data_IF_289049935968
#
_entry.id   IF_289049935968
#
_cell.length_a   1.000
_cell.length_b   1.000
_cell.length_c   1.000
_cell.angle_alpha   90.00
_cell.angle_beta   90.00
_cell.angle_gamma   90.00
#
_symmetry.space_group_name_H-M   'P 1'
#
loop_
_entity.id
_entity.type
_entity.pdbx_description
1 polymer ?
#
# COMPACT_ATOMS: atom_id res chain seq x y z
N UNK A 1 -7.86 36.20 -9.61
CA UNK A 1 -6.80 36.32 -8.85
C UNK A 1 -6.25 34.99 -7.95
N UNK A 2 -7.03 34.25 -7.76
CA UNK A 2 -6.18 32.78 -7.48
C UNK A 2 -5.19 31.85 -7.84
N UNK A 3 -5.57 32.04 -9.54
CA UNK A 3 -4.17 31.30 -10.24
C UNK A 3 -2.98 32.23 -10.62
N UNK A 4 -3.28 34.01 -10.19
CA UNK A 4 -1.87 34.59 -10.28
C UNK A 4 -1.18 34.23 -9.30
N UNK A 5 -1.81 34.22 -7.95
CA UNK A 5 -1.51 33.76 -6.61
C UNK A 5 -0.63 32.24 -6.79
N UNK A 6 -1.38 31.03 -7.19
CA UNK A 6 -0.67 30.26 -7.47
C UNK A 6 0.67 30.24 -8.29
N UNK A 7 0.63 30.99 -8.82
CA UNK A 7 1.84 30.86 -10.20
C UNK A 7 2.92 31.72 -9.58
N UNK A 8 2.54 32.61 -8.83
CA UNK A 8 3.62 33.35 -8.16
C UNK A 8 3.86 32.23 -6.70
N UNK A 9 3.40 31.77 -6.42
CA UNK A 9 4.22 31.02 -5.03
C UNK A 9 4.18 29.45 -4.80
N UNK A 10 4.14 28.98 -6.90
CA UNK A 10 4.29 27.77 -6.44
C UNK A 10 5.73 27.35 -6.51
N UNK A 11 6.00 26.09 -5.65
CA UNK A 11 7.33 25.68 -5.74
C UNK A 11 7.17 24.29 -6.38
N UNK A 12 8.46 23.86 -7.10
CA UNK A 12 8.74 22.88 -7.47
C UNK A 12 8.61 21.52 -6.74
N UNK A 13 7.71 20.71 -7.18
CA UNK A 13 7.43 19.39 -6.40
C UNK A 13 8.95 18.54 -6.67
N UNK A 14 9.50 18.18 -5.21
CA UNK A 14 10.89 16.88 -5.34
C UNK A 14 10.04 15.72 -5.50
N UNK A 15 10.25 15.10 -7.21
CA UNK A 15 9.96 13.90 -7.79
C UNK A 15 11.21 12.99 -7.57
N UNK A 16 11.08 12.04 -7.12
CA UNK A 16 12.57 10.92 -7.01
C UNK A 16 12.39 10.22 -7.73
N UNK A 17 13.62 10.05 -8.67
CA UNK A 17 13.97 9.36 -9.75
C UNK A 17 14.70 8.31 -9.23
N UNK A 18 14.91 7.45 -9.14
CA UNK A 18 16.11 6.22 -9.24
C UNK A 18 16.82 6.23 -9.93
N UNK A 19 18.69 6.48 -9.98
CA UNK A 19 19.16 6.14 -10.96
C UNK A 19 19.96 4.86 -11.20
N UNK A 20 19.65 4.18 -10.16
CA UNK A 20 20.30 2.72 -10.23
C UNK A 20 19.12 1.38 -10.99
N UNK A 21 19.31 0.56 -11.92
CA UNK A 21 18.16 -0.20 -12.70
C UNK A 21 17.44 -1.15 -12.17
N UNK A 22 18.26 -1.63 -11.05
CA UNK A 22 16.79 -2.55 -10.33
C UNK A 22 16.48 -1.74 -9.27
N UNK A 23 16.64 -0.36 -8.76
CA UNK A 23 15.19 -0.14 -8.15
C UNK A 23 14.84 1.18 -9.01
N UNK A 24 14.86 1.10 -10.15
CA UNK A 24 14.13 2.06 -10.99
C UNK A 24 13.20 0.98 -11.29
N UNK A 25 13.30 -0.58 -11.50
CA UNK A 25 11.98 -1.59 -11.72
C UNK A 25 11.01 -1.56 -10.58
N UNK A 26 12.31 -1.27 -9.22
CA UNK A 26 11.10 -1.66 -7.82
C UNK A 26 9.92 -0.54 -7.46
N UNK A 27 10.49 1.01 -7.82
CA UNK A 27 9.49 2.05 -7.71
C UNK A 27 8.87 2.32 -9.05
N UNK A 28 9.31 1.94 -10.30
CA UNK A 28 8.62 1.79 -11.22
C UNK A 28 6.55 0.97 -11.02
N UNK A 29 6.98 -0.53 -10.20
CA UNK A 29 6.45 -1.12 -10.06
C UNK A 29 5.28 -1.05 -8.57
N UNK A 30 5.86 -0.48 -7.72
CA UNK A 30 5.35 0.69 -6.30
C UNK A 30 4.43 1.59 -6.52
N UNK A 31 4.93 2.39 -7.77
CA UNK A 31 4.24 3.60 -8.25
C UNK A 31 3.45 3.17 -9.25
N UNK A 32 2.76 2.26 -9.46
CA UNK A 32 2.01 1.93 -10.51
C UNK A 32 0.57 1.84 -9.86
N UNK A 33 -0.39 2.20 -10.44
CA UNK A 33 -1.52 2.65 -10.50
C UNK A 33 -2.51 1.26 -9.62
N UNK A 34 -2.10 -0.16 -10.17
CA UNK A 34 -2.91 -1.79 -9.59
C UNK A 34 -2.10 -1.66 -8.69
N UNK A 35 -1.22 -1.52 -8.42
CA UNK A 35 -0.38 -1.75 -6.91
C UNK A 35 -1.28 -0.60 -6.12
N UNK A 36 -1.47 0.46 -6.16
CA UNK A 36 -2.58 1.40 -5.57
C UNK A 36 -3.49 0.87 -5.25
N UNK A 37 -4.21 0.18 -6.50
CA UNK A 37 -6.02 -0.56 -6.08
C UNK A 37 -4.90 -1.65 -5.66
N UNK A 38 -4.74 -2.39 -5.70
CA UNK A 38 -4.35 -3.27 -4.77
C UNK A 38 -4.21 -3.51 -3.26
N UNK A 39 -3.52 -2.41 -2.83
CA UNK A 39 -3.29 -2.28 -1.44
C UNK A 39 -4.76 -1.87 -1.14
N UNK A 40 -5.63 -0.80 -1.69
CA UNK A 40 -6.68 -0.35 -1.15
C UNK A 40 -7.86 -1.30 -1.03
N UNK A 41 -7.76 -2.86 -2.51
CA UNK A 41 -8.56 -3.43 -2.15
C UNK A 41 -8.12 -5.07 -0.64
N UNK A 42 -7.30 -4.48 -0.70
CA UNK A 42 -6.51 -5.52 0.41
C UNK A 42 -7.16 -5.20 2.05
N UNK A 43 -6.81 -3.79 2.37
CA UNK A 43 -7.54 -2.97 3.24
C UNK A 43 -9.16 -3.38 3.56
N UNK A 44 -9.69 -2.79 2.61
CA UNK A 44 -11.24 -2.82 2.71
C UNK A 44 -11.53 -4.89 2.62
N UNK A 45 -11.11 -5.83 1.91
CA UNK A 45 -11.02 -6.88 2.54
C UNK A 45 -10.81 -7.32 4.00
N UNK A 46 -9.52 -6.99 4.15
CA UNK A 46 -9.43 -6.94 6.08
C UNK A 46 -10.20 -6.67 6.71
N UNK A 47 -11.09 -5.44 6.80
CA UNK A 47 -11.91 -4.55 7.39
C UNK A 47 -12.98 -5.45 7.32
N UNK A 48 -13.50 -5.86 6.12
CA UNK A 48 -14.64 -7.09 5.74
C UNK A 48 -14.45 -8.56 7.05
N UNK A 49 -13.25 -8.93 7.00
CA UNK A 49 -12.66 -9.76 7.43
C UNK A 49 -13.09 -9.99 9.26
N UNK A 50 -12.29 -8.84 9.38
CA UNK A 50 -12.93 -8.19 11.04
C UNK A 50 -14.28 -8.35 11.50
N UNK A 51 -15.26 -7.33 10.16
CA UNK A 51 -16.38 -6.85 10.57
C UNK A 51 -17.33 -8.47 10.64
N UNK A 52 -16.88 -9.68 10.02
CA UNK A 52 -17.75 -11.07 9.59
C UNK A 52 -17.23 -11.78 10.71
N UNK A 53 -16.59 -11.37 11.79
CA UNK A 53 -16.55 -12.04 13.38
C UNK A 53 -17.77 -11.83 13.57
N UNK A 54 -18.19 -13.20 14.62
CA UNK A 54 -19.11 -13.14 15.23
C UNK A 54 -19.51 -13.99 16.63
N UNK A 55 -20.35 -13.91 17.17
CA UNK A 55 -20.36 -15.01 18.72
C UNK A 55 -20.75 -16.26 18.37
N UNK A 56 -20.04 -17.36 19.05
CA UNK A 56 -20.46 -19.11 18.40
C UNK A 56 -19.76 -19.28 17.17
N UNK A 57 -19.16 -18.20 16.41
CA UNK A 57 -18.53 -19.04 15.02
C UNK A 57 -17.95 -20.26 14.79
N UNK A 58 -18.39 -21.11 14.34
CA UNK A 58 -17.74 -22.37 14.13
C UNK A 58 -16.37 -22.57 13.90
N UNK A 59 -15.59 -23.46 14.35
CA UNK A 59 -14.58 -23.59 14.33
C UNK A 59 -13.40 -23.55 13.09
N UNK A 60 -13.86 -24.15 12.01
CA UNK A 60 -13.12 -24.18 10.28
C UNK A 60 -13.65 -22.60 9.86
N UNK A 61 -14.56 -21.91 10.38
CA UNK A 61 -14.87 -20.25 10.00
C UNK A 61 -13.98 -19.66 10.07
N UNK A 62 -13.39 -19.47 11.86
CA UNK A 62 -12.42 -19.06 12.26
C UNK A 62 -10.89 -19.27 12.27
N UNK A 63 -10.86 -20.89 11.72
CA UNK A 63 -9.46 -20.93 11.07
C UNK A 63 -9.18 -20.19 9.80
N UNK A 64 -10.19 -20.35 9.00
CA UNK A 64 -9.92 -19.35 7.51
C UNK A 64 -10.13 -17.80 7.83
N UNK A 65 -10.48 -17.55 8.37
CA UNK A 65 -10.99 -16.02 8.88
C UNK A 65 -9.37 -15.99 9.23
N UNK A 66 -8.60 -16.48 10.36
CA UNK A 66 -7.55 -16.62 10.95
C UNK A 66 -6.23 -16.72 9.92
N UNK A 67 -6.37 -17.54 8.84
CA UNK A 67 -5.43 -17.93 7.70
C UNK A 67 -5.30 -16.65 6.70
N UNK A 68 -6.53 -16.12 6.68
CA UNK A 68 -6.99 -14.62 5.36
C UNK A 68 -6.10 -13.53 6.84
N UNK A 69 -6.42 -13.26 7.42
CA UNK A 69 -5.51 -12.28 8.33
C UNK A 69 -4.19 -12.37 8.49
N UNK A 70 -3.83 -13.49 8.85
CA UNK A 70 -2.44 -13.47 8.41
C UNK A 70 -1.75 -14.03 7.02
N UNK A 71 -2.03 -13.89 6.03
CA UNK A 71 -1.91 -13.39 4.67
C UNK A 71 -2.26 -12.02 4.37
N UNK A 72 -3.08 -10.76 4.79
CA UNK A 72 -3.19 -9.85 4.89
C UNK A 72 -1.87 -9.37 5.67
N UNK A 73 -1.53 -9.11 6.94
CA UNK A 73 -0.40 -8.98 7.75
C UNK A 73 0.66 -9.60 6.53
N UNK A 74 0.98 -10.42 6.34
CA UNK A 74 2.29 -10.80 5.24
C UNK A 74 2.29 -10.37 4.05
N UNK A 75 1.09 -9.78 3.34
CA UNK A 75 1.12 -8.40 2.28
C UNK A 75 1.44 -6.97 2.33
N UNK A 76 0.86 -6.44 3.36
CA UNK A 76 1.31 -5.24 3.86
C UNK A 76 2.69 -5.23 4.57
N UNK A 77 3.34 -6.21 5.24
CA UNK A 77 4.25 -6.74 5.31
C UNK A 77 5.58 -6.27 3.96
N UNK A 78 5.38 -7.18 3.10
CA UNK A 78 6.10 -7.06 1.78
C UNK A 78 5.74 -6.05 1.44
N UNK A 79 4.59 -5.15 1.49
CA UNK A 79 4.30 -3.51 1.04
C UNK A 79 5.21 -2.72 1.70
N UNK A 80 5.59 -2.70 2.83
CA UNK A 80 6.45 -1.80 3.62
C UNK A 80 7.56 -2.15 3.48
N UNK A 81 8.43 -3.21 3.16
CA UNK A 81 9.69 -3.82 2.42
C UNK A 81 9.75 -3.11 0.73
N UNK A 82 8.96 -3.50 0.65
CA UNK A 82 9.15 -2.90 -1.01
C UNK A 82 8.99 -1.57 -1.34
N UNK A 83 8.17 -0.68 -0.35
CA UNK A 83 8.31 1.00 -0.28
C UNK A 83 9.78 1.20 0.61
N UNK A 84 10.32 0.62 1.12
CA UNK A 84 11.51 0.67 1.80
C UNK A 84 12.31 0.44 1.36
N UNK A 85 12.56 -0.61 0.06
CA UNK A 85 13.90 -0.94 -0.64
C UNK A 85 13.52 0.22 -1.82
N UNK A 86 12.41 0.50 -2.35
CA UNK A 86 12.20 1.82 -3.26
C UNK A 86 12.59 3.05 -3.32
N UNK A 87 12.47 3.04 -1.35
CA UNK A 87 12.96 5.00 -0.86
C UNK A 87 14.55 4.76 -0.22
N UNK A 88 15.12 4.16 -0.94
CA UNK A 88 16.53 4.00 -0.38
C UNK A 88 16.93 4.86 0.74
N UNK A 89 17.20 4.43 2.34
CA UNK A 89 17.29 5.65 3.07
C UNK A 89 18.50 6.57 3.12
N UNK A 90 17.99 7.73 2.80
CA UNK A 90 19.32 8.34 3.04
C UNK A 90 18.72 9.69 4.19
#
# INVERSE_FOLDING_TARGET
RNCIEFALKAKPVRRYIPKHRIQYKVWWFVTSQPFEYTIFTLIIINTITLAMKFYNQPDPYTHALDVLNMIFTAVFALEFIFKLAAFRFK
#
